data_IF_180907041410
#
_entry.id   IF_180907041410
#
_cell.length_a   1.000
_cell.length_b   1.000
_cell.length_c   1.000
_cell.angle_alpha   90.00
_cell.angle_beta   90.00
_cell.angle_gamma   90.00
#
_symmetry.space_group_name_H-M   'P 1'
#
loop_
_entity.id
_entity.type
_entity.pdbx_description
1 polymer ?
#
# COMPACT_ATOMS: atom_id res chain seq x y z
N UNK A 1 3.18 -32.75 14.66
CA UNK A 1 2.03 -32.88 13.47
C UNK A 1 1.38 -31.81 12.95
N UNK A 2 2.17 -31.09 12.17
CA UNK A 2 1.45 -30.04 11.35
C UNK A 2 0.63 -30.58 10.09
N UNK A 3 -0.48 -30.63 10.20
CA UNK A 3 -1.10 -30.97 8.71
C UNK A 3 -0.71 -30.29 7.61
N UNK A 4 -0.05 -31.08 6.46
CA UNK A 4 -0.65 -30.60 5.02
C UNK A 4 -1.91 -30.77 5.04
N UNK A 5 -2.48 -29.18 4.22
CA UNK A 5 -3.23 -28.61 3.41
C UNK A 5 -3.47 -30.37 2.46
N UNK A 6 -3.95 -31.10 2.86
CA UNK A 6 -4.80 -31.91 1.32
C UNK A 6 -5.87 -31.88 1.54
N UNK A 7 -6.54 -30.69 0.78
CA UNK A 7 -7.98 -30.84 0.89
C UNK A 7 -9.05 -29.71 -0.65
N UNK A 8 -8.46 -30.05 -1.55
CA UNK A 8 -9.61 -29.51 -2.60
C UNK A 8 -8.53 -28.54 -3.34
N UNK A 9 -7.93 -29.21 -4.49
CA UNK A 9 -7.08 -28.47 -5.87
C UNK A 9 -8.03 -28.08 -6.49
N UNK A 10 -8.30 -27.02 -7.14
CA UNK A 10 -8.42 -25.80 -8.24
C UNK A 10 -7.94 -25.21 -8.16
N UNK A 11 -6.62 -24.20 -7.44
CA UNK A 11 -6.01 -23.48 -7.30
C UNK A 11 -4.66 -22.97 -8.03
N UNK A 12 -3.91 -23.56 -8.55
CA UNK A 12 -2.54 -23.70 -9.66
C UNK A 12 -2.22 -24.32 -10.60
N UNK A 13 -3.57 -25.59 -10.79
CA UNK A 13 -3.59 -26.59 -11.79
C UNK A 13 -2.05 -27.70 -12.16
N UNK A 14 -1.48 -27.38 -10.98
CA UNK A 14 -0.42 -28.21 -11.22
C UNK A 14 0.35 -28.02 -9.85
N UNK A 15 0.85 -29.67 -9.27
CA UNK A 15 0.76 -29.93 -7.42
C UNK A 15 2.47 -28.63 -7.05
N UNK A 16 1.97 -28.08 -5.55
CA UNK A 16 3.36 -27.42 -5.46
C UNK A 16 4.30 -28.47 -4.85
N UNK A 17 5.48 -27.78 -4.93
CA UNK A 17 6.48 -28.52 -4.94
C UNK A 17 7.50 -27.35 -3.45
N UNK A 18 7.03 -27.65 -2.59
CA UNK A 18 7.53 -27.37 -1.20
C UNK A 18 9.27 -27.19 -1.27
N UNK A 19 9.85 -25.97 -1.15
CA UNK A 19 11.58 -25.64 -0.96
C UNK A 19 11.70 -25.04 0.41
N UNK A 20 12.93 -24.92 0.82
CA UNK A 20 13.20 -24.28 2.14
C UNK A 20 14.44 -23.24 1.49
N UNK A 21 13.91 -22.29 1.91
CA UNK A 21 14.83 -21.08 1.77
C UNK A 21 15.11 -20.37 3.08
N UNK A 22 16.05 -20.52 3.14
CA UNK A 22 16.99 -19.69 4.43
C UNK A 22 15.70 -19.92 5.85
N UNK A 23 15.43 -21.14 5.80
CA UNK A 23 14.46 -21.76 6.87
C UNK A 23 13.30 -21.54 6.77
N UNK A 24 12.71 -20.86 5.78
CA UNK A 24 11.25 -20.06 5.13
C UNK A 24 10.45 -21.32 3.92
N UNK A 25 9.45 -21.46 4.18
CA UNK A 25 9.06 -22.54 3.06
C UNK A 25 8.45 -21.46 1.95
N UNK A 26 8.50 -22.07 0.58
CA UNK A 26 8.43 -21.26 -0.35
C UNK A 26 7.57 -22.29 -1.72
N UNK A 27 6.76 -22.24 -1.77
CA UNK A 27 5.89 -23.35 -2.58
C UNK A 27 6.15 -23.13 -4.66
N UNK A 28 6.75 -23.89 -5.34
CA UNK A 28 7.27 -23.26 -6.14
C UNK A 28 6.19 -24.60 -7.02
N UNK A 29 5.58 -23.51 -8.42
CA UNK A 29 4.94 -24.90 -9.22
C UNK A 29 5.62 -24.60 -10.69
N UNK A 30 5.48 -26.07 -11.00
CA UNK A 30 6.58 -25.78 -12.45
C UNK A 30 4.97 -26.65 -13.67
N UNK A 31 5.22 -25.67 -15.13
CA UNK A 31 4.25 -25.64 -16.24
C UNK A 31 5.17 -26.39 -17.18
N UNK A 32 4.23 -26.91 -18.01
CA UNK A 32 4.81 -27.81 -19.22
C UNK A 32 5.47 -26.56 -20.08
N UNK A 33 4.97 -25.51 -20.46
CA UNK A 33 5.14 -24.56 -21.16
C UNK A 33 5.02 -23.41 -20.65
N UNK A 34 5.68 -22.54 -20.90
CA UNK A 34 5.52 -20.94 -20.35
C UNK A 34 4.17 -19.90 -20.46
N UNK A 35 3.41 -20.86 -21.63
CA UNK A 35 1.99 -20.30 -22.23
C UNK A 35 1.50 -20.90 -21.35
N UNK A 36 1.19 -22.01 -21.01
CA UNK A 36 0.49 -22.64 -19.29
C UNK A 36 0.58 -21.95 -18.46
N UNK A 37 1.91 -21.55 -17.96
CA UNK A 37 1.75 -21.06 -16.68
C UNK A 37 1.41 -19.46 -16.75
N UNK A 38 1.50 -18.51 -17.87
CA UNK A 38 0.89 -17.49 -18.21
C UNK A 38 -0.72 -17.42 -18.12
N UNK A 39 -1.39 -18.43 -18.68
CA UNK A 39 -2.43 -18.31 -18.70
C UNK A 39 -3.19 -18.66 -17.08
N UNK A 40 -2.18 -19.55 -15.94
CA UNK A 40 -2.50 -19.60 -14.71
C UNK A 40 -2.23 -18.38 -14.11
N UNK A 41 -1.09 -17.77 -14.32
CA UNK A 41 -0.81 -16.37 -13.43
C UNK A 41 -1.30 -15.43 -13.56
N UNK A 42 -2.52 -15.25 -15.44
CA UNK A 42 -3.28 -14.28 -15.19
C UNK A 42 -4.59 -14.64 -14.80
N UNK A 43 -4.92 -15.41 -13.94
CA UNK A 43 -5.88 -15.69 -12.93
C UNK A 43 -6.13 -15.33 -11.67
N UNK A 44 -4.03 -15.27 -11.10
CA UNK A 44 -4.44 -14.49 -9.68
C UNK A 44 -4.69 -12.98 -9.51
N UNK A 45 -5.06 -13.02 -8.54
CA UNK A 45 -5.57 -11.43 -8.10
C UNK A 45 -3.86 -10.99 -7.93
N UNK A 46 -4.52 -9.46 -7.97
CA UNK A 46 -2.81 -8.57 -7.38
C UNK A 46 -2.53 -8.84 -6.09
N UNK A 47 -3.33 -9.25 -5.18
CA UNK A 47 -3.28 -9.47 -3.21
C UNK A 47 -3.16 -11.06 -3.52
N UNK A 48 -2.83 -11.82 -4.38
CA UNK A 48 -3.26 -13.44 -4.62
C UNK A 48 -4.36 -14.32 -3.40
N UNK A 49 -5.20 -13.37 -3.16
CA UNK A 49 -6.55 -13.61 -2.50
C UNK A 49 -7.21 -14.28 -3.13
N UNK A 50 -7.51 -14.12 -4.45
CA UNK A 50 -8.22 -14.66 -5.57
C UNK A 50 -7.63 -15.62 -6.84
N UNK A 51 -7.69 -17.23 -7.28
CA UNK A 51 -6.58 -17.38 -7.77
C UNK A 51 -8.08 -18.28 -8.80
N UNK A 52 -8.14 -18.48 -10.43
CA UNK A 52 -8.78 -18.90 -11.00
C UNK A 52 -10.61 -18.65 -10.48
N UNK A 53 -10.80 -17.58 -10.17
CA UNK A 53 -12.37 -17.08 -8.86
C UNK A 53 -12.64 -17.63 -7.87
N UNK A 54 -11.36 -18.83 -7.16
CA UNK A 54 -11.47 -19.45 -6.15
C UNK A 54 -10.78 -17.96 -4.93
N UNK A 55 -11.39 -17.89 -3.81
CA UNK A 55 -10.75 -17.45 -2.85
C UNK A 55 -9.79 -17.96 -2.39
N UNK A 56 -8.65 -17.88 -1.90
CA UNK A 56 -7.52 -18.43 -1.06
C UNK A 56 -7.12 -18.19 -0.07
N UNK A 57 -7.42 -18.90 1.19
CA UNK A 57 -6.95 -18.09 2.79
C UNK A 57 -5.34 -18.10 2.42
N UNK A 58 -4.74 -17.09 2.86
CA UNK A 58 -3.28 -17.07 3.41
C UNK A 58 -3.36 -16.60 5.04
N UNK A 59 -2.25 -16.76 5.71
CA UNK A 59 -2.05 -16.00 6.68
C UNK A 59 -1.71 -14.51 6.93
N UNK A 60 -0.84 -14.14 5.91
CA UNK A 60 -0.11 -12.79 5.13
C UNK A 60 -0.39 -13.21 3.95
N UNK A 61 -0.90 -11.81 3.20
CA UNK A 61 -0.59 -11.79 1.69
C UNK A 61 0.80 -12.11 1.20
N UNK A 62 0.80 -13.05 0.11
CA UNK A 62 1.86 -13.75 -0.07
C UNK A 62 2.75 -13.15 -1.31
N UNK A 63 3.70 -13.24 -1.47
CA UNK A 63 4.35 -12.83 -2.86
C UNK A 63 4.60 -13.62 -4.08
N UNK A 64 4.04 -13.41 -4.89
CA UNK A 64 4.39 -14.18 -5.96
C UNK A 64 5.34 -14.07 -7.36
N UNK A 65 6.22 -14.32 -7.46
CA UNK A 65 6.88 -14.31 -8.70
C UNK A 65 6.63 -15.27 -9.76
N UNK A 66 7.26 -15.16 -11.31
CA UNK A 66 7.10 -15.79 -12.17
C UNK A 66 8.20 -15.62 -13.16
N UNK A 67 8.53 -16.72 -13.53
CA UNK A 67 10.01 -17.34 -14.10
C UNK A 67 10.22 -18.28 -15.27
N UNK A 68 9.98 -17.93 -16.40
CA UNK A 68 9.76 -18.75 -17.19
C UNK A 68 8.64 -19.70 -17.22
N UNK A 69 8.96 -21.16 -17.09
CA UNK A 69 7.76 -21.86 -16.20
C UNK A 69 7.17 -22.03 -15.22
N UNK A 70 7.95 -21.53 -14.07
CA UNK A 70 7.54 -21.42 -12.95
C UNK A 70 6.86 -20.56 -12.64
N UNK A 71 5.71 -20.73 -11.28
CA UNK A 71 4.90 -19.72 -10.60
C UNK A 71 5.64 -20.31 -9.41
N UNK A 72 6.52 -19.24 -8.59
CA UNK A 72 6.91 -18.78 -6.86
C UNK A 72 5.78 -18.27 -5.91
N UNK A 73 5.55 -19.28 -4.70
CA UNK A 73 4.27 -18.05 -3.94
C UNK A 73 5.43 -18.57 -2.82
N UNK A 74 5.68 -17.44 -1.87
CA UNK A 74 6.02 -17.19 -0.82
C UNK A 74 5.21 -16.56 0.14
N UNK A 75 4.45 -17.68 1.03
CA UNK A 75 3.82 -17.11 1.95
C UNK A 75 4.12 -16.27 3.24
N UNK A 76 5.42 -16.12 3.44
CA UNK A 76 6.17 -15.40 4.55
C UNK A 76 6.91 -14.35 4.19
N UNK A 77 7.25 -13.39 5.40
CA UNK A 77 7.51 -12.26 5.15
C UNK A 77 8.76 -11.57 5.49
N UNK A 78 9.93 -13.08 5.63
CA UNK A 78 11.05 -12.34 5.66
C UNK A 78 11.94 -11.44 4.60
N UNK A 79 12.87 -10.51 4.89
CA UNK A 79 12.83 -9.70 3.70
C UNK A 79 14.39 -10.10 3.33
N UNK A 80 14.69 -10.89 3.83
CA UNK A 80 16.25 -11.69 3.43
C UNK A 80 15.76 -12.93 1.91
N UNK A 81 14.81 -13.56 2.65
CA UNK A 81 14.23 -14.74 1.51
C UNK A 81 13.39 -13.71 0.33
N UNK A 82 12.93 -12.70 0.49
CA UNK A 82 12.21 -11.37 -0.43
C UNK A 82 13.58 -11.30 -1.56
N UNK A 83 14.29 -10.79 -0.87
CA UNK A 83 15.64 -10.38 -1.92
C UNK A 83 16.41 -10.90 -2.47
N UNK A 84 16.54 -12.19 -2.22
CA UNK A 84 17.13 -13.43 -2.52
C UNK A 84 16.14 -14.03 -3.75
N UNK A 85 14.87 -14.25 -3.55
CA UNK A 85 13.99 -14.58 -4.37
C UNK A 85 14.06 -13.45 -5.61
N UNK A 86 13.62 -12.35 -5.87
CA UNK A 86 13.78 -10.78 -6.58
C UNK A 86 14.73 -11.10 -7.49
N UNK A 87 16.39 -11.00 -6.62
CA UNK A 87 17.54 -11.59 -7.26
C UNK A 87 17.53 -12.43 -8.42
N UNK A 88 17.05 -13.55 -7.76
CA UNK A 88 16.44 -15.08 -8.56
C UNK A 88 15.80 -15.02 -9.93
N UNK A 89 14.67 -14.43 -9.71
CA UNK A 89 13.15 -14.63 -10.13
C UNK A 89 12.77 -13.44 -11.03
N UNK A 90 13.77 -12.13 -11.05
CA UNK A 90 12.87 -11.31 -11.56
C UNK A 90 12.48 -10.09 -10.37
N UNK A 91 11.51 -9.21 -10.85
CA UNK A 91 10.43 -8.17 -9.79
C UNK A 91 8.87 -9.79 -9.81
N UNK A 92 8.38 -9.68 -8.06
CA UNK A 92 7.52 -10.17 -8.17
C UNK A 92 5.88 -9.67 -8.77
N UNK A 93 5.29 -10.53 -9.30
CA UNK A 93 4.18 -10.37 -10.09
C UNK A 93 2.85 -9.68 -9.25
N UNK A 94 3.02 -9.82 -7.96
CA UNK A 94 2.30 -8.99 -7.38
C UNK A 94 2.98 -7.62 -6.51
N UNK A 95 3.06 -6.89 -8.05
CA UNK A 95 3.15 -5.12 -7.16
C UNK A 95 2.05 -4.85 -6.84
N UNK A 96 2.01 -4.28 -5.51
CA UNK A 96 0.62 -3.67 -4.99
C UNK A 96 -0.16 -2.76 -5.91
N UNK A 97 -1.65 -2.81 -5.88
CA UNK A 97 -1.88 -1.51 -7.01
C UNK A 97 -1.42 -0.53 -6.15
N UNK A 98 -1.28 0.55 -7.11
CA UNK A 98 0.10 1.41 -6.60
C UNK A 98 -0.60 2.22 -5.52
N UNK A 99 -0.18 1.66 -4.67
CA UNK A 99 0.13 3.27 -3.57
C UNK A 99 0.54 4.19 -4.62
N UNK A 100 0.01 5.03 -5.06
CA UNK A 100 0.30 5.98 -5.34
C UNK A 100 1.52 6.85 -4.76
N UNK A 101 2.95 6.24 -5.00
CA UNK A 101 3.99 7.21 -4.55
C UNK A 101 4.14 8.23 -5.20
N UNK A 102 3.38 9.19 -5.33
CA UNK A 102 3.31 10.45 -5.51
C UNK A 102 3.46 10.56 -4.20
N UNK A 103 4.70 11.25 -3.65
CA UNK A 103 5.42 11.22 -2.53
C UNK A 103 4.30 11.99 -1.77
N UNK A 104 3.61 11.68 -0.64
CA UNK A 104 3.01 12.41 0.24
C UNK A 104 3.31 14.47 0.06
N UNK A 105 2.93 15.22 -0.12
CA UNK A 105 3.29 16.48 -0.09
C UNK A 105 4.04 16.53 1.59
N UNK A 106 5.13 17.28 1.52
CA UNK A 106 5.45 17.66 3.02
C UNK A 106 4.29 18.28 3.98
N UNK A 107 3.71 18.89 3.01
CA UNK A 107 2.59 19.31 3.99
C UNK A 107 1.45 18.46 4.09
N UNK A 108 0.97 17.18 4.16
CA UNK A 108 0.62 16.18 4.72
C UNK A 108 0.74 15.46 5.81
N UNK A 109 2.26 15.31 6.12
CA UNK A 109 2.75 15.02 7.12
C UNK A 109 2.95 15.87 7.95
N UNK A 110 2.68 17.30 7.77
CA UNK A 110 3.12 18.49 9.11
C UNK A 110 1.64 18.14 9.48
N UNK A 111 0.00 18.10 8.35
CA UNK A 111 -0.90 18.60 8.66
C UNK A 111 -1.44 17.22 9.88
N UNK A 112 -0.99 16.40 9.63
CA UNK A 112 -0.84 15.26 10.46
C UNK A 112 -0.77 15.56 11.90
N UNK A 113 0.45 15.96 11.76
CA UNK A 113 1.02 16.37 13.28
C UNK A 113 0.66 17.60 13.76
N UNK A 114 0.11 18.80 13.19
CA UNK A 114 -0.83 20.06 13.55
C UNK A 114 -2.01 19.05 14.36
N UNK A 115 -2.83 18.24 13.32
CA UNK A 115 -4.15 17.61 13.89
C UNK A 115 -4.09 16.59 15.14
N UNK A 116 -2.69 15.91 15.00
CA UNK A 116 -2.30 15.03 16.38
C UNK A 116 -1.83 15.80 17.61
N UNK A 117 -1.73 17.05 17.30
CA UNK A 117 -1.14 18.04 18.53
C UNK A 117 -2.87 18.63 18.91
N UNK A 118 -3.72 18.86 18.07
CA UNK A 118 -4.56 19.89 18.53
C UNK A 118 -5.89 18.57 19.36
N UNK A 119 -5.37 17.35 18.87
CA UNK A 119 -6.19 16.66 19.73
C UNK A 119 -5.88 15.36 20.49
N UNK A 120 -4.57 16.07 20.68
CA UNK A 120 -4.23 15.27 21.47
C UNK A 120 -3.90 13.43 21.32
N UNK A 121 -3.67 13.26 19.81
CA UNK A 121 -3.62 11.61 19.61
C UNK A 121 -2.38 11.58 18.97
N UNK A 122 -2.65 10.30 19.12
CA UNK A 122 -1.25 9.60 18.42
C UNK A 122 -1.30 9.72 16.45
N UNK A 123 -0.64 10.22 16.14
CA UNK A 123 -0.61 10.85 14.82
C UNK A 123 -0.71 9.49 14.12
N UNK A 124 -0.54 8.14 14.13
CA UNK A 124 -0.94 6.88 13.64
C UNK A 124 -2.39 6.77 13.22
N UNK A 125 -3.15 7.27 14.40
CA UNK A 125 -4.43 7.61 14.15
C UNK A 125 -5.43 7.83 13.38
N UNK A 126 -4.63 9.36 12.70
CA UNK A 126 -5.13 9.90 11.62
C UNK A 126 -4.72 9.44 10.43
N UNK A 127 -6.13 9.46 9.94
CA UNK A 127 -6.17 8.90 8.00
C UNK A 127 -5.99 9.75 7.14
N UNK A 128 -5.37 10.07 6.40
CA UNK A 128 -5.63 10.91 5.40
C UNK A 128 -6.83 10.38 3.91
N UNK A 129 -7.79 10.87 3.96
CA UNK A 129 -8.62 10.17 3.18
C UNK A 129 -8.81 10.91 1.74
N UNK A 130 -7.55 12.56 1.37
CA UNK A 130 -7.26 13.29 -0.11
C UNK A 130 -6.63 14.11 0.27
N UNK A 131 -6.19 14.77 -0.73
CA UNK A 131 -5.24 16.27 -1.12
C UNK A 131 -5.77 16.53 -2.15
N UNK A 132 -5.60 18.13 -2.76
CA UNK A 132 -5.37 18.60 -3.79
C UNK A 132 -4.94 19.63 -3.70
N UNK A 133 -3.73 20.16 -4.57
CA UNK A 133 -3.40 21.66 -4.82
C UNK A 133 -4.47 22.72 -4.98
N UNK A 134 -4.62 23.55 -3.93
CA UNK A 134 -5.27 25.11 -3.78
C UNK A 134 -4.15 26.14 -3.91
N UNK A 135 -4.95 27.14 -4.74
CA UNK A 135 -4.34 28.65 -4.45
C UNK A 135 -5.37 29.04 -3.53
N UNK A 136 -5.18 29.99 -2.06
CA UNK A 136 -5.64 30.20 -1.09
C UNK A 136 -5.90 32.26 -1.47
N UNK A 137 -6.92 32.50 -1.24
CA UNK A 137 -6.88 34.15 -1.22
C UNK A 137 -5.89 34.89 -0.69
N UNK A 138 -5.10 34.44 0.23
CA UNK A 138 -4.43 35.13 1.59
C UNK A 138 -3.52 34.48 2.05
N UNK A 139 -2.44 34.91 2.86
CA UNK A 139 -1.29 34.55 3.13
C UNK A 139 -2.02 33.75 4.82
N UNK A 140 -3.21 33.60 5.08
CA UNK A 140 -3.59 33.03 5.75
C UNK A 140 -4.35 31.30 5.49
N UNK A 141 -3.84 31.44 4.29
CA UNK A 141 -4.93 30.32 3.23
C UNK A 141 -6.43 29.91 3.63
N UNK A 142 -6.98 31.51 3.66
CA UNK A 142 -8.39 31.50 3.74
C UNK A 142 -8.86 31.22 5.08
N UNK A 143 -8.06 31.00 6.31
CA UNK A 143 -8.46 30.50 7.49
C UNK A 143 -8.41 31.58 8.24
N UNK A 144 -8.62 32.72 8.56
CA UNK A 144 -8.14 33.62 9.51
C UNK A 144 -8.30 33.42 11.00
N UNK A 145 -7.41 33.97 11.96
CA UNK A 145 -8.02 33.75 13.06
C UNK A 145 -8.80 34.68 13.88
N UNK A 146 -9.43 35.28 15.08
CA UNK A 146 -10.02 36.33 15.01
C UNK A 146 -8.78 37.47 15.64
N UNK A 147 -9.75 38.28 14.91
CA UNK A 147 -8.83 39.80 14.79
C UNK A 147 -7.73 39.97 14.14
N UNK A 148 -6.99 38.43 13.08
CA UNK A 148 -6.16 38.16 12.17
C UNK A 148 -6.35 39.19 10.98
N UNK A 149 -5.08 39.95 10.70
CA UNK A 149 -5.06 40.62 9.49
C UNK A 149 -4.06 40.27 8.68
N UNK A 150 -4.55 39.27 7.26
CA UNK A 150 -4.15 38.63 6.61
C UNK A 150 -3.33 39.42 5.06
N UNK A 151 -2.04 39.31 4.88
CA UNK A 151 -2.04 39.68 3.95
C UNK A 151 -2.31 38.94 2.41
N UNK A 152 -2.98 40.29 1.20
CA UNK A 152 -3.65 40.22 0.50
C UNK A 152 -2.94 39.87 -0.79
N UNK A 153 -2.57 38.24 -0.43
CA UNK A 153 -0.91 37.72 -1.10
C UNK A 153 -2.06 36.34 -1.45
N UNK A 154 -2.33 35.75 -2.98
CA UNK A 154 -2.88 34.62 -3.50
C UNK A 154 -1.12 33.59 -3.25
N UNK A 155 -1.80 32.46 -2.71
CA UNK A 155 -0.68 31.58 -1.33
C UNK A 155 -0.93 30.45 -2.16
N UNK A 156 -0.41 29.78 -3.06
CA UNK A 156 -0.44 27.90 -3.18
C UNK A 156 0.10 26.69 -2.34
N UNK A 157 -0.85 26.31 -2.24
CA UNK A 157 -0.73 25.01 -0.83
C UNK A 157 -1.33 23.86 -1.34
N UNK A 158 -2.10 23.27 -0.18
CA UNK A 158 -2.70 21.85 -0.06
C UNK A 158 -3.69 21.70 0.60
N UNK A 159 -5.12 21.99 -0.15
CA UNK A 159 -6.26 21.45 1.03
C UNK A 159 -6.28 19.84 1.25
N UNK A 160 -6.32 19.64 2.48
CA UNK A 160 -6.16 17.64 3.04
C UNK A 160 -6.90 18.02 3.56
N UNK A 161 -8.12 16.39 3.65
CA UNK A 161 -8.83 15.74 3.92
C UNK A 161 -8.39 15.03 5.21
N UNK A 162 -8.59 14.98 6.59
CA UNK A 162 -8.15 13.98 7.57
C UNK A 162 -9.24 13.58 7.95
N UNK A 163 -9.14 12.30 8.87
CA UNK A 163 -10.19 11.52 9.63
C UNK A 163 -9.23 11.33 11.17
N UNK A 164 -10.21 11.64 12.11
CA UNK A 164 -9.63 10.77 13.15
C UNK A 164 -10.54 9.69 14.20
N UNK A 165 -10.48 9.02 14.07
CA UNK A 165 -11.83 8.06 14.75
C UNK A 165 -13.06 8.72 13.81
N UNK A 166 -13.88 8.49 14.31
CA UNK A 166 -15.83 8.93 13.58
C UNK A 166 -15.50 10.66 12.69
N UNK A 167 -14.26 11.41 13.16
CA UNK A 167 -14.70 12.93 12.51
C UNK A 167 -13.67 13.41 11.57
N UNK A 168 -14.39 14.19 10.55
CA UNK A 168 -13.62 14.77 9.40
C UNK A 168 -13.01 15.51 9.96
N UNK A 169 -11.94 15.87 9.27
CA UNK A 169 -11.08 17.43 9.71
C UNK A 169 -10.61 17.97 8.02
N UNK A 170 -10.20 18.96 7.90
CA UNK A 170 -9.56 19.80 6.63
C UNK A 170 -8.71 20.50 7.32
N UNK A 171 -7.24 20.38 6.74
CA UNK A 171 -5.98 20.83 6.87
C UNK A 171 -5.89 21.63 5.18
N UNK A 172 -5.52 23.42 5.91
CA UNK A 172 -5.18 24.07 4.29
C UNK A 172 -3.67 24.02 4.47
N UNK A 173 -2.78 24.35 4.01
CA UNK A 173 -1.51 24.39 4.17
C UNK A 173 -0.35 25.56 2.96
N UNK A 174 0.28 26.08 3.20
CA UNK A 174 0.92 25.92 1.92
C UNK A 174 2.00 24.62 1.23
N UNK A 175 2.68 24.77 0.43
CA UNK A 175 3.38 23.87 -0.12
C UNK A 175 3.72 23.33 0.37
N UNK A 176 4.85 23.93 1.55
CA UNK A 176 5.55 22.91 2.29
C UNK A 176 5.32 22.71 3.84
N UNK A 177 4.10 22.84 3.69
CA UNK A 177 3.79 22.39 5.39
C UNK A 177 4.45 23.11 6.23
N UNK A 178 4.89 24.46 5.95
CA UNK A 178 5.67 25.73 7.02
C UNK A 178 4.36 26.20 7.57
N UNK A 179 2.97 26.53 7.43
CA UNK A 179 2.24 27.15 7.66
C UNK A 179 0.92 25.60 7.45
N UNK A 180 0.51 25.18 8.42
CA UNK A 180 -0.83 24.64 8.71
C UNK A 180 -2.10 25.02 9.11
N UNK A 181 -3.42 25.25 8.56
CA UNK A 181 -4.64 26.03 9.40
C UNK A 181 -5.86 24.39 9.39
N UNK A 182 -6.31 24.28 10.49
CA UNK A 182 -7.29 23.88 10.57
C UNK A 182 -9.00 23.90 10.80
N UNK A 183 -9.53 23.45 9.96
CA UNK A 183 -10.88 23.21 10.21
C UNK A 183 -11.40 22.50 10.64
#
# INVERSE_FOLDING_TARGET
MRASPAGAEPTLRVPALPLMVGGEEVLVYEYATPEDRQAVSASISLDAATIDGTAVEWPVTPTVWVSGRLIVVYPGQDGGTILLLDGLLGDPILVQSPVVDEPYPPAVAAAIEALSQRLGSDPTSIQVTGFEPVEWPDACLGLPEEGEQCAQAVTPGWRIRLTAGDRAYEAHTDLLGLRVRLK
#
